data_IF_022902948271
#
_entry.id   IF_022902948271
#
_cell.length_a   1.000
_cell.length_b   1.000
_cell.length_c   1.000
_cell.angle_alpha   90.00
_cell.angle_beta   90.00
_cell.angle_gamma   90.00
#
_symmetry.space_group_name_H-M   'P 1'
#
loop_
_entity.id
_entity.type
_entity.pdbx_description
1 polymer ?
#
# COMPACT_ATOMS: atom_id res chain seq x y z
N UNK A 1 17.87 10.84 -8.00
CA UNK A 1 17.14 10.97 -9.48
C UNK A 1 15.76 10.45 -9.05
N UNK A 2 14.48 10.99 -9.45
CA UNK A 2 13.33 10.28 -9.01
C UNK A 2 12.67 9.22 -10.52
N UNK A 3 12.54 8.30 -10.07
CA UNK A 3 12.09 7.54 -10.98
C UNK A 3 10.65 6.90 -11.09
N UNK A 4 10.39 6.73 -12.52
CA UNK A 4 9.37 6.48 -13.16
C UNK A 4 8.51 5.10 -12.43
N UNK A 5 7.51 4.13 -11.98
CA UNK A 5 7.16 3.06 -12.04
C UNK A 5 5.71 3.00 -12.56
N UNK A 6 5.85 1.37 -12.69
CA UNK A 6 4.31 0.89 -13.30
C UNK A 6 4.09 0.00 -12.54
N UNK A 7 2.71 -0.10 -12.20
CA UNK A 7 1.58 -0.84 -11.12
C UNK A 7 1.81 -2.36 -12.16
N UNK A 8 2.54 -3.48 -11.36
CA UNK A 8 1.93 -4.73 -12.20
C UNK A 8 0.69 -5.79 -11.37
N UNK A 9 0.30 -6.34 -12.78
CA UNK A 9 -0.20 -7.59 -12.63
C UNK A 9 0.24 -8.55 -12.22
N UNK A 10 -0.47 -9.51 -11.73
CA UNK A 10 -0.05 -10.97 -11.84
C UNK A 10 -2.11 -12.35 -12.21
N UNK A 11 -2.47 -11.55 -13.03
CA UNK A 11 -4.07 -11.82 -13.44
C UNK A 11 -3.94 -13.55 -13.17
N UNK A 12 -4.84 -14.08 -12.15
CA UNK A 12 -5.31 -15.10 -11.72
C UNK A 12 -4.05 -16.00 -11.10
N UNK A 13 -3.25 -14.96 -10.50
CA UNK A 13 -2.12 -15.54 -9.83
C UNK A 13 -0.78 -15.61 -10.72
N UNK A 14 -0.99 -15.70 -12.22
CA UNK A 14 -0.03 -16.08 -12.75
C UNK A 14 1.38 -15.05 -13.06
N UNK A 15 2.15 -14.93 -11.90
CA UNK A 15 3.29 -14.34 -12.19
C UNK A 15 4.45 -13.85 -13.25
N UNK A 16 4.19 -15.40 -14.38
CA UNK A 16 4.66 -15.22 -16.08
C UNK A 16 4.24 -13.75 -16.51
N UNK A 17 3.37 -13.57 -16.29
CA UNK A 17 2.72 -11.95 -17.06
C UNK A 17 3.21 -10.90 -17.00
N UNK A 18 4.66 -10.88 -15.65
CA UNK A 18 5.23 -9.57 -15.09
C UNK A 18 6.55 -9.92 -16.42
N UNK A 19 7.03 -11.08 -17.06
CA UNK A 19 7.86 -11.07 -17.82
C UNK A 19 7.38 -9.85 -19.13
N UNK A 20 6.37 -9.75 -19.76
CA UNK A 20 5.82 -9.03 -20.44
C UNK A 20 5.81 -7.67 -19.98
N UNK A 21 5.34 -7.34 -19.10
CA UNK A 21 4.85 -6.09 -17.79
C UNK A 21 6.50 -5.20 -18.11
N UNK A 22 7.67 -6.57 -17.77
CA UNK A 22 8.84 -5.85 -17.90
C UNK A 22 9.19 -5.13 -19.15
N UNK A 23 9.13 -5.88 -20.17
CA UNK A 23 9.47 -5.56 -21.35
C UNK A 23 8.52 -4.26 -22.14
N UNK A 24 7.24 -4.11 -21.43
CA UNK A 24 6.52 -2.81 -22.19
C UNK A 24 7.73 -1.79 -21.29
N UNK A 25 8.00 -1.93 -19.81
CA UNK A 25 8.69 -0.71 -18.87
C UNK A 25 9.58 -0.40 -19.81
N UNK A 26 10.68 -1.35 -19.95
CA UNK A 26 11.42 -1.25 -20.59
C UNK A 26 11.71 -0.53 -22.26
N UNK A 27 11.04 -0.42 -23.06
CA UNK A 27 10.41 -0.41 -24.31
C UNK A 27 10.17 1.01 -23.69
N UNK A 28 9.16 1.54 -22.91
CA UNK A 28 8.52 2.95 -22.36
C UNK A 28 9.52 3.45 -21.48
N UNK A 29 10.44 3.05 -21.28
CA UNK A 29 11.64 3.82 -20.61
C UNK A 29 11.09 4.40 -18.85
N UNK A 30 10.92 2.97 -18.69
CA UNK A 30 9.97 3.25 -17.13
C UNK A 30 11.23 2.28 -16.31
N UNK A 31 11.37 3.14 -15.07
CA UNK A 31 12.86 2.62 -14.33
C UNK A 31 12.41 1.39 -13.41
N UNK A 32 10.85 1.48 -13.01
CA UNK A 32 10.90 0.43 -12.12
C UNK A 32 9.19 -0.33 -12.70
N UNK A 33 9.32 -1.75 -11.66
CA UNK A 33 7.70 -2.63 -11.74
C UNK A 33 7.67 -2.51 -10.44
N UNK A 34 6.19 -2.21 -9.64
CA UNK A 34 5.83 -2.37 -8.62
C UNK A 34 4.94 -3.60 -8.42
N UNK A 35 5.41 -4.88 -8.11
CA UNK A 35 5.26 -6.41 -7.59
C UNK A 35 4.03 -6.44 -6.75
N UNK A 36 2.52 -6.92 -7.02
CA UNK A 36 1.73 -6.99 -6.58
C UNK A 36 1.45 -8.83 -5.80
N UNK A 37 2.23 -8.93 -4.65
CA UNK A 37 2.37 -9.86 -4.06
C UNK A 37 0.57 -10.58 -3.66
N UNK A 38 -0.14 -9.63 -3.50
CA UNK A 38 -1.44 -10.03 -3.17
C UNK A 38 -2.06 -10.82 -4.42
N UNK A 39 -1.69 -10.73 -5.75
CA UNK A 39 -2.33 -11.40 -6.70
C UNK A 39 -1.31 -12.11 -6.76
N UNK A 40 -0.43 -13.26 -5.91
CA UNK A 40 0.18 -14.24 -6.12
C UNK A 40 -0.16 -14.90 -4.76
N UNK A 41 0.74 -16.38 -5.29
CA UNK A 41 0.75 -17.63 -3.97
C UNK A 41 1.38 -18.00 -3.49
N UNK A 42 2.51 -16.51 -3.49
CA UNK A 42 3.68 -16.57 -2.92
C UNK A 42 3.76 -16.35 -1.07
N UNK A 43 2.93 -16.21 -0.77
CA UNK A 43 2.29 -16.39 0.52
C UNK A 43 0.96 -17.02 1.14
N UNK A 44 1.71 -17.89 1.53
CA UNK A 44 0.43 -19.08 1.45
C UNK A 44 0.07 -19.34 3.13
N UNK A 45 -0.94 -19.26 3.58
CA UNK A 45 -1.46 -19.74 5.40
C UNK A 45 0.07 -18.95 6.38
N UNK A 46 -0.02 -17.67 5.70
CA UNK A 46 0.91 -16.75 6.77
C UNK A 46 2.40 -17.71 6.15
N UNK A 47 2.83 -18.08 5.25
CA UNK A 47 3.87 -18.93 5.15
C UNK A 47 4.44 -18.58 3.72
N UNK A 48 5.83 -18.04 3.63
CA UNK A 48 6.49 -17.99 2.14
C UNK A 48 6.06 -19.63 1.08
N UNK A 49 5.02 -19.52 0.31
CA UNK A 49 5.11 -20.60 -0.64
C UNK A 49 6.74 -20.62 -1.34
N UNK A 50 7.84 -21.55 -1.40
CA UNK A 50 9.17 -21.61 -2.10
C UNK A 50 9.05 -21.51 -3.34
N UNK A 51 8.30 -22.46 -3.84
CA UNK A 51 8.05 -22.90 -5.11
C UNK A 51 7.38 -21.78 -6.11
N UNK A 52 6.81 -21.14 -5.33
CA UNK A 52 6.27 -19.92 -6.62
C UNK A 52 6.78 -18.89 -6.05
N UNK A 53 7.85 -18.45 -4.45
CA UNK A 53 8.79 -17.35 -4.65
C UNK A 53 10.44 -18.08 -5.81
N UNK A 54 10.12 -19.12 -6.03
CA UNK A 54 11.35 -19.58 -6.74
C UNK A 54 11.19 -18.83 -8.39
N UNK A 55 9.73 -19.16 -8.72
CA UNK A 55 9.03 -18.75 -9.90
C UNK A 55 9.35 -17.08 -9.83
N UNK A 56 8.42 -16.74 -8.58
CA UNK A 56 9.17 -14.57 -8.94
C UNK A 56 10.22 -14.84 -9.41
N UNK A 57 11.34 -14.82 -8.40
CA UNK A 57 12.48 -14.64 -8.17
C UNK A 57 12.99 -15.13 -9.69
N UNK A 58 13.32 -15.99 -10.21
CA UNK A 58 13.60 -16.25 -11.72
C UNK A 58 12.83 -15.21 -12.90
N UNK A 59 11.56 -15.19 -12.62
CA UNK A 59 10.74 -14.25 -13.58
C UNK A 59 11.60 -12.55 -13.94
N UNK A 60 11.67 -11.96 -12.51
CA UNK A 60 12.38 -11.24 -11.97
C UNK A 60 14.20 -10.36 -12.08
N UNK A 61 14.59 -11.72 -12.23
CA UNK A 61 16.34 -11.87 -12.06
C UNK A 61 16.80 -11.16 -13.82
N UNK A 62 17.94 -10.45 -13.27
CA UNK A 62 18.73 -9.24 -14.04
C UNK A 62 17.75 -9.04 -15.40
N UNK A 63 16.86 -8.48 -15.14
CA UNK A 63 15.28 -7.73 -16.07
C UNK A 63 15.87 -6.24 -16.30
N UNK A 64 17.52 -5.31 -15.75
CA UNK A 64 17.63 -4.35 -15.20
C UNK A 64 16.63 -3.34 -15.31
N UNK A 65 15.95 -3.33 -14.82
CA UNK A 65 14.79 -2.30 -14.21
C UNK A 65 14.87 -2.77 -12.08
N UNK A 66 14.44 -2.01 -11.58
CA UNK A 66 14.09 -1.85 -10.31
C UNK A 66 12.84 -2.17 -9.80
N UNK A 67 12.54 -2.66 -8.60
CA UNK A 67 11.45 -3.20 -8.06
C UNK A 67 10.97 -2.67 -6.73
N UNK A 68 9.10 -2.90 -6.90
CA UNK A 68 8.76 -2.31 -5.34
C UNK A 68 8.03 -3.96 -5.21
N UNK A 69 7.74 -3.74 -3.78
CA UNK A 69 6.36 -4.28 -4.03
C UNK A 69 5.29 -3.98 -3.38
N UNK A 70 4.13 -4.08 -3.50
CA UNK A 70 2.66 -4.06 -2.92
C UNK A 70 2.49 -5.27 -2.39
N UNK A 71 2.62 -5.31 -0.92
CA UNK A 71 1.80 -6.18 -0.04
C UNK A 71 0.92 -6.81 0.00
N UNK A 72 0.10 -7.70 0.92
CA UNK A 72 -0.71 -8.03 1.16
C UNK A 72 -2.06 -6.51 1.16
N UNK A 73 -3.13 -6.46 0.96
CA UNK A 73 -3.90 -5.53 0.99
C UNK A 73 -4.38 -5.11 2.27
N UNK A 74 -4.88 -6.97 2.78
CA UNK A 74 -5.52 -6.92 4.31
C UNK A 74 -4.81 -6.67 5.40
N UNK A 75 -3.30 -6.15 5.11
CA UNK A 75 -2.49 -5.96 6.37
C UNK A 75 -3.33 -4.31 6.85
N UNK A 76 -3.63 -4.45 8.34
CA UNK A 76 -4.35 -3.70 8.98
C UNK A 76 -4.01 -3.76 10.30
N UNK A 77 -2.65 -3.43 10.88
CA UNK A 77 -2.24 -3.21 12.35
C UNK A 77 -2.80 -2.59 12.87
N UNK A 78 -4.38 -1.92 12.38
CA UNK A 78 -5.56 -0.93 13.54
C UNK A 78 -6.34 -2.25 13.84
N UNK A 79 -6.97 -3.29 13.27
CA UNK A 79 -7.45 -4.63 13.70
C UNK A 79 -6.50 -4.95 15.33
N UNK A 80 -7.17 -4.74 16.14
CA UNK A 80 -6.63 -5.71 17.19
C UNK A 80 -7.21 -7.02 17.07
N UNK A 81 -7.92 -7.59 16.90
CA UNK A 81 -8.85 -8.65 17.12
C UNK A 81 -7.50 -9.76 16.28
N UNK A 82 -7.21 -9.14 15.20
CA UNK A 82 -6.37 -10.04 14.27
C UNK A 82 -4.97 -9.20 14.28
N UNK A 83 -4.55 -8.51 15.28
CA UNK A 83 -2.97 -7.77 15.17
C UNK A 83 -1.94 -9.15 14.47
N UNK A 84 -1.93 -10.01 15.54
CA UNK A 84 -0.83 -10.63 15.27
C UNK A 84 -0.45 -11.78 13.74
N UNK A 85 -1.64 -11.94 13.17
CA UNK A 85 -2.08 -12.44 11.68
C UNK A 85 -1.68 -11.17 10.69
N UNK A 86 -1.62 -9.50 10.93
CA UNK A 86 -1.72 -8.73 10.04
C UNK A 86 0.31 -9.02 10.67
N UNK A 87 0.67 -8.53 11.86
CA UNK A 87 2.38 -8.56 11.53
C UNK A 87 2.75 -9.82 10.99
N UNK A 88 2.05 -11.12 11.13
CA UNK A 88 3.10 -12.21 10.76
C UNK A 88 2.88 -12.09 8.99
N UNK A 89 1.93 -11.87 8.45
CA UNK A 89 1.74 -11.23 6.78
C UNK A 89 2.75 -9.93 6.69
N UNK A 90 2.79 -9.18 7.35
CA UNK A 90 3.81 -7.78 7.08
C UNK A 90 4.90 -8.17 7.55
N UNK A 91 5.21 -9.28 8.42
CA UNK A 91 6.66 -9.17 7.91
C UNK A 91 7.29 -10.91 7.05
N UNK A 92 6.07 -11.41 6.71
CA UNK A 92 6.19 -12.49 5.15
C UNK A 92 6.33 -11.28 4.00
N UNK A 93 6.00 -10.34 4.12
CA UNK A 93 5.89 -9.32 2.71
C UNK A 93 7.25 -8.36 2.95
N UNK A 94 8.09 -8.22 4.13
CA UNK A 94 9.17 -7.73 4.19
C UNK A 94 10.47 -9.02 3.82
N UNK A 95 10.21 -10.22 4.31
CA UNK A 95 11.08 -11.37 4.08
C UNK A 95 11.16 -11.64 1.87
N UNK A 96 10.08 -11.63 1.58
CA UNK A 96 9.97 -11.62 -0.06
C UNK A 96 10.25 -10.22 -0.60
N UNK A 97 10.09 -9.11 -0.25
CA UNK A 97 10.91 -8.20 -1.01
C UNK A 97 12.59 -7.89 -0.62
N UNK A 98 12.79 -8.32 0.50
CA UNK A 98 14.43 -8.73 0.81
C UNK A 98 14.56 -9.75 -0.76
N UNK A 99 13.84 -10.74 -0.34
CA UNK A 99 14.47 -12.16 -1.63
C UNK A 99 14.78 -11.54 -2.77
N UNK A 100 13.76 -10.87 -3.64
CA UNK A 100 13.79 -10.43 -5.04
C UNK A 100 14.51 -8.96 -5.13
N UNK A 101 15.52 -8.16 -4.24
CA UNK A 101 15.93 -7.46 -4.44
C UNK A 101 15.24 -6.17 -4.26
N UNK A 102 13.68 -5.87 -4.12
CA UNK A 102 13.00 -4.65 -3.74
C UNK A 102 13.31 -3.98 -2.87
N UNK A 103 13.37 -2.49 -3.44
CA UNK A 103 14.22 -1.25 -2.53
C UNK A 103 12.90 -0.74 -1.79
N UNK A 104 11.94 -0.83 -2.31
CA UNK A 104 10.33 -0.50 -1.13
C UNK A 104 9.32 -1.52 -1.28
N UNK A 105 8.58 -1.75 -0.11
CA UNK A 105 7.39 -2.53 0.32
C UNK A 105 6.17 -1.15 0.45
N UNK A 106 4.95 -1.08 -0.29
CA UNK A 106 4.15 -0.34 0.18
C UNK A 106 3.20 -1.36 0.88
N UNK A 107 2.83 -0.70 2.11
CA UNK A 107 1.67 -1.48 2.75
C UNK A 107 1.16 -0.54 3.36
N UNK A 108 -0.30 -0.96 3.62
CA UNK A 108 -1.41 -0.01 4.12
C UNK A 108 -1.23 0.53 5.86
N UNK A 109 -1.71 1.85 6.07
CA UNK A 109 -1.74 2.55 6.81
C UNK A 109 -2.62 1.37 8.22
N UNK A 110 -3.35 1.00 7.49
CA UNK A 110 -5.03 0.53 7.80
C UNK A 110 -6.24 1.69 8.40
N UNK A 111 -7.15 0.89 8.91
CA UNK A 111 -8.48 1.52 9.12
C UNK A 111 -9.12 1.18 10.52
N UNK A 112 -9.74 1.80 11.11
CA UNK A 112 -10.34 1.09 12.43
C UNK A 112 -11.84 1.48 12.08
N UNK A 113 -13.32 1.05 12.79
CA UNK A 113 -14.30 1.01 12.95
C UNK A 113 -14.47 2.99 13.47
N UNK A 114 -15.49 3.42 13.11
CA UNK A 114 -16.03 4.65 13.79
C UNK A 114 -16.15 4.99 14.80
N UNK A 115 -16.87 3.42 15.81
CA UNK A 115 -16.64 3.77 17.18
C UNK A 115 -15.66 3.56 18.06
N UNK A 116 -14.45 3.27 17.76
CA UNK A 116 -13.55 3.06 18.10
C UNK A 116 -12.66 4.17 17.68
N UNK A 117 -12.65 4.99 17.05
CA UNK A 117 -11.78 6.45 16.23
C UNK A 117 -12.93 7.61 17.73
N UNK A 118 -14.06 7.51 17.95
CA UNK A 118 -15.07 8.30 18.98
C UNK A 118 -14.77 7.89 20.20
N UNK A 119 -14.22 6.52 20.43
CA UNK A 119 -13.64 5.99 22.25
C UNK A 119 -11.95 7.04 21.76
N UNK A 120 -11.78 8.20 22.19
CA UNK A 120 -10.40 8.63 21.95
C UNK A 120 -9.20 7.68 22.99
N UNK A 121 -9.35 6.53 23.80
CA UNK A 121 -8.82 6.17 24.95
C UNK A 121 -8.50 5.21 24.47
N UNK A 122 -9.30 4.36 23.30
CA UNK A 122 -9.13 3.12 22.69
C UNK A 122 -8.47 3.46 21.71
N UNK A 123 -8.60 4.23 20.52
CA UNK A 123 -8.22 4.71 19.16
C UNK A 123 -6.82 5.11 19.50
N UNK A 124 -6.59 6.03 20.58
CA UNK A 124 -5.45 6.34 21.34
C UNK A 124 -3.92 4.84 21.16
N UNK A 125 -5.33 4.00 22.24
CA UNK A 125 -4.18 2.64 22.41
C UNK A 125 -3.43 1.88 21.28
N UNK A 126 -4.56 1.53 20.27
CA UNK A 126 -4.26 0.78 18.79
C UNK A 126 -3.02 2.00 18.43
N UNK A 127 -3.43 2.66 17.94
CA UNK A 127 -2.15 4.03 17.21
C UNK A 127 -1.11 3.88 17.88
N UNK A 128 -0.74 3.59 19.40
CA UNK A 128 0.54 3.16 20.01
C UNK A 128 0.96 1.83 19.89
N UNK A 129 0.19 1.07 19.61
CA UNK A 129 0.43 -0.45 19.63
C UNK A 129 0.71 -0.65 17.84
N UNK A 130 0.19 -0.05 17.02
CA UNK A 130 0.78 -0.08 15.67
C UNK A 130 2.09 0.82 16.10
N UNK A 131 2.47 2.05 16.01
CA UNK A 131 3.40 2.30 16.17
C UNK A 131 4.64 1.70 16.83
N UNK A 132 4.26 0.89 17.87
CA UNK A 132 5.21 0.22 18.54
C UNK A 132 5.38 -1.06 17.26
N UNK A 133 4.60 -1.77 16.70
CA UNK A 133 4.79 -2.56 15.80
C UNK A 133 6.01 -1.87 14.30
N UNK A 134 5.62 -0.71 13.88
CA UNK A 134 5.91 -0.39 12.47
C UNK A 134 7.54 -0.12 13.36
N UNK A 135 8.03 0.60 14.33
CA UNK A 135 9.35 0.24 14.71
C UNK A 135 10.00 -0.93 14.67
N UNK A 136 9.32 -1.70 15.34
CA UNK A 136 9.43 -3.44 14.86
C UNK A 136 9.81 -3.48 13.75
N UNK A 137 9.08 -3.30 12.82
CA UNK A 137 9.18 -3.68 11.44
C UNK A 137 10.10 -3.24 10.92
N UNK A 138 10.10 -1.98 10.84
CA UNK A 138 11.08 -0.78 10.48
C UNK A 138 12.30 -1.69 10.88
N UNK A 139 13.16 -2.15 11.97
CA UNK A 139 14.30 -2.34 11.88
C UNK A 139 14.43 -4.27 11.12
N UNK A 140 13.16 -4.92 11.10
CA UNK A 140 12.93 -6.11 10.44
C UNK A 140 13.64 -6.01 9.26
N UNK A 141 12.69 -4.69 8.51
CA UNK A 141 12.85 -4.61 7.12
C UNK A 141 14.50 -3.55 6.66
N UNK A 142 15.12 -2.78 7.47
CA UNK A 142 16.41 -2.91 7.68
C UNK A 142 17.43 -3.88 7.86
N UNK A 143 17.32 -5.07 8.24
CA UNK A 143 17.91 -6.34 8.36
C UNK A 143 17.86 -7.25 6.72
N UNK A 144 16.65 -6.61 6.26
CA UNK A 144 16.07 -7.01 4.88
C UNK A 144 16.46 -6.56 3.61
N UNK A 145 17.20 -4.81 3.99
CA UNK A 145 17.42 -3.83 2.54
C UNK A 145 16.46 -3.60 2.29
N UNK A 146 14.97 -3.40 2.59
CA UNK A 146 14.16 -3.04 2.41
C UNK A 146 13.54 -1.71 3.20
N UNK A 147 12.57 -0.68 2.18
CA UNK A 147 12.04 0.42 2.88
C UNK A 147 10.59 0.24 3.23
N UNK A 148 10.04 0.14 4.41
CA UNK A 148 8.44 0.41 4.25
C UNK A 148 7.66 1.49 4.04
N UNK A 149 6.81 1.38 2.85
CA UNK A 149 6.74 2.89 2.42
C UNK A 149 5.58 2.54 2.71
N UNK A 150 4.65 3.14 4.12
CA UNK A 150 3.35 3.26 4.37
C UNK A 150 2.32 4.21 3.84
N UNK A 151 1.14 3.60 3.12
CA UNK A 151 0.15 4.28 2.25
C UNK A 151 -0.90 4.89 2.98
N UNK A 152 -1.43 6.01 2.64
CA UNK A 152 -2.71 6.50 3.20
C UNK A 152 -3.66 6.02 2.67
N UNK A 153 -4.76 4.95 3.23
CA UNK A 153 -6.11 5.23 2.64
C UNK A 153 -7.17 5.60 2.76
N UNK A 154 -8.04 5.50 2.46
CA UNK A 154 -9.89 6.33 2.34
C UNK A 154 -10.65 4.82 3.31
N UNK A 155 -12.11 5.27 3.92
CA UNK A 155 -12.84 4.17 4.38
C UNK A 155 -13.74 3.48 3.04
N UNK A 156 -13.42 2.19 3.31
CA UNK A 156 -13.99 1.23 2.26
C UNK A 156 -15.49 1.03 2.48
N UNK A 157 -15.77 1.51 3.33
CA UNK A 157 -17.44 1.44 4.30
C UNK A 157 -17.40 2.82 5.19
N UNK A 158 -18.72 3.22 5.42
CA UNK A 158 -19.06 4.30 5.88
C UNK A 158 -19.10 4.42 7.23
N UNK A 159 -19.27 2.89 7.79
CA UNK A 159 -18.74 2.66 9.12
C UNK A 159 -17.11 2.31 9.92
N UNK A 160 -16.30 2.95 8.90
CA UNK A 160 -14.93 2.87 8.99
C UNK A 160 -14.11 4.16 9.48
N UNK A 161 -13.40 4.35 9.72
CA UNK A 161 -12.35 5.32 9.96
C UNK A 161 -11.05 5.00 9.39
N UNK A 162 -10.37 5.58 8.05
CA UNK A 162 -8.91 5.82 7.72
C UNK A 162 -8.72 7.04 8.24
N UNK A 163 -7.36 7.15 8.62
CA UNK A 163 -6.70 8.36 9.26
C UNK A 163 -6.14 9.17 7.86
N UNK A 164 -6.30 10.76 8.13
CA UNK A 164 -5.86 11.64 7.02
C UNK A 164 -4.44 11.27 6.77
N UNK A 165 -3.73 11.53 5.94
CA UNK A 165 -2.44 12.38 5.33
C UNK A 165 -1.55 13.05 6.86
N UNK A 166 -2.46 13.84 6.94
CA UNK A 166 -1.59 14.66 7.79
C UNK A 166 -1.97 13.73 9.48
N UNK A 167 -2.27 13.04 9.77
CA UNK A 167 -2.13 11.97 10.95
C UNK A 167 -1.30 10.71 11.04
N UNK A 168 -1.02 10.45 9.34
CA UNK A 168 -0.32 9.29 9.33
C UNK A 168 1.42 10.29 9.26
N UNK A 169 1.28 11.19 8.43
CA UNK A 169 2.68 12.00 8.62
C UNK A 169 3.42 12.25 10.30
N UNK A 170 1.87 12.50 11.12
CA UNK A 170 2.90 12.88 12.48
C UNK A 170 2.99 11.68 13.14
N UNK A 171 2.21 10.28 13.00
CA UNK A 171 3.14 9.30 13.35
C UNK A 171 4.21 8.53 12.86
N UNK A 172 4.20 9.14 11.52
CA UNK A 172 5.48 8.05 11.21
C UNK A 172 6.95 9.18 11.53
N UNK A 173 6.81 10.32 11.66
CA UNK A 173 7.08 11.26 11.87
C UNK A 173 7.88 11.20 13.02
N UNK A 174 7.01 11.26 14.48
CA UNK A 174 7.39 10.04 15.37
C UNK A 174 8.03 9.07 15.69
N UNK A 175 7.92 8.27 14.73
CA UNK A 175 8.85 6.68 14.97
C UNK A 175 10.07 7.00 14.47
N UNK A 176 10.72 8.12 13.28
CA UNK A 176 11.43 8.90 12.94
C UNK A 176 12.72 7.43 12.96
N UNK A 177 12.22 6.76 11.91
CA UNK A 177 13.35 5.08 11.88
C UNK A 177 13.46 5.83 10.20
N UNK A 178 15.15 4.91 10.04
CA UNK A 178 15.53 5.42 8.71
C UNK A 178 14.78 4.29 7.46
N UNK A 179 14.20 3.13 7.80
CA UNK A 179 13.44 2.14 7.01
C UNK A 179 11.97 2.41 7.48
N UNK A 180 11.17 3.34 7.63
CA UNK A 180 9.76 3.80 7.13
C UNK A 180 9.72 4.94 6.72
N UNK A 181 8.82 5.17 6.15
CA UNK A 181 8.85 6.41 4.94
C UNK A 181 7.54 6.20 4.92
N UNK A 182 7.15 6.83 4.02
CA UNK A 182 5.19 7.14 3.26
C UNK A 182 5.06 6.45 1.83
N UNK A 183 4.05 6.10 1.69
CA UNK A 183 3.57 5.76 0.06
C UNK A 183 2.89 6.88 0.52
N UNK A 184 2.54 8.18 -0.54
CA UNK A 184 1.44 8.82 -0.85
C UNK A 184 0.68 8.36 -1.76
N UNK A 185 -0.60 7.65 -1.75
CA UNK A 185 -1.79 7.43 -2.86
C UNK A 185 -2.41 8.90 -2.81
N UNK A 186 -2.01 9.45 -4.17
CA UNK A 186 -3.38 11.12 -4.71
C UNK A 186 -4.66 10.41 -4.31
N UNK A 187 -5.15 9.43 -5.58
CA UNK A 187 -6.27 9.57 -4.94
C UNK A 187 -7.18 8.42 -4.00
N UNK A 188 -6.65 8.01 -3.66
CA UNK A 188 -6.91 7.90 -1.59
C UNK A 188 -6.90 8.92 -0.79
N UNK A 189 -5.84 10.05 -1.07
CA UNK A 189 -6.27 11.05 -0.26
C UNK A 189 -7.23 12.40 -0.84
N UNK A 190 -7.53 11.70 -1.94
CA UNK A 190 -8.97 13.09 -2.40
C UNK A 190 -9.68 12.15 -2.19
N UNK A 191 -10.35 10.88 -2.19
CA UNK A 191 -11.31 10.03 -1.53
C UNK A 191 -11.80 10.54 0.03
N UNK A 192 -10.84 10.25 0.76
CA UNK A 192 -10.82 11.01 2.06
C UNK A 192 -10.64 11.77 2.15
N UNK A 193 -10.31 13.16 1.46
CA UNK A 193 -10.54 14.37 2.13
C UNK A 193 -12.11 14.85 1.77
N UNK A 194 -12.31 14.37 0.63
CA UNK A 194 -13.38 14.80 0.25
C UNK A 194 -14.92 14.18 1.18
N UNK A 195 -14.61 12.75 1.32
CA UNK A 195 -15.39 11.96 2.56
C UNK A 195 -15.88 13.12 3.73
N UNK A 196 -14.40 13.36 4.20
CA UNK A 196 -14.27 14.31 5.32
C UNK A 196 -14.21 15.69 5.68
N UNK A 197 -14.46 16.38 3.97
CA UNK A 197 -14.74 17.44 3.75
C UNK A 197 -13.40 18.74 4.44
N UNK A 198 -12.24 17.84 4.11
CA UNK A 198 -11.05 18.54 4.28
C UNK A 198 -10.61 19.36 3.02
N UNK A 199 -9.27 20.11 3.40
CA UNK A 199 -8.82 20.61 2.27
C UNK A 199 -7.63 19.62 1.83
N UNK A 200 -7.72 19.05 0.63
CA UNK A 200 -6.95 18.10 -0.40
C UNK A 200 -5.79 18.25 -0.54
N UNK A 201 -5.03 19.62 -1.01
CA UNK A 201 -4.03 20.31 -1.02
C UNK A 201 -3.62 20.27 -0.33
N UNK A 202 -4.04 20.56 1.04
CA UNK A 202 -3.05 20.90 2.43
C UNK A 202 -2.36 19.65 2.81
N UNK A 203 -3.56 18.15 3.22
CA UNK A 203 -3.01 17.01 3.08
C UNK A 203 -2.34 16.49 2.61
N UNK A 204 -1.78 16.46 0.92
CA UNK A 204 -0.74 16.43 0.11
C UNK A 204 0.44 17.02 0.99
N UNK A 205 0.56 18.54 0.68
CA UNK A 205 1.95 19.37 1.50
C UNK A 205 2.11 18.76 2.91
N UNK A 206 1.26 18.38 3.36
CA UNK A 206 1.70 18.04 4.89
C UNK A 206 2.26 16.24 4.53
N UNK A 207 2.11 15.56 3.94
CA UNK A 207 2.95 14.19 3.74
C UNK A 207 3.68 13.93 2.65
N UNK A 208 3.84 14.65 1.27
CA UNK A 208 4.47 14.16 0.53
C UNK A 208 5.91 14.34 0.65
N UNK A 209 6.48 15.68 1.36
CA UNK A 209 7.52 15.88 1.98
C UNK A 209 8.47 14.79 2.36
N UNK A 210 7.83 13.79 3.02
CA UNK A 210 8.12 12.45 4.08
C UNK A 210 7.94 11.70 2.75
N UNK A 211 7.27 11.42 1.70
CA UNK A 211 7.48 10.28 1.04
C UNK A 211 8.23 9.66 0.01
N UNK A 212 8.76 8.40 0.03
CA UNK A 212 9.52 8.34 -0.68
C UNK A 212 8.90 7.47 -1.81
N UNK A 213 7.70 6.87 -2.11
CA UNK A 213 7.05 6.59 -3.09
C UNK A 213 5.37 7.14 -2.82
N UNK A 214 5.12 7.11 -4.55
CA UNK A 214 3.97 7.50 -4.68
C UNK A 214 2.95 6.84 -5.65
N UNK A 215 1.96 6.24 -5.63
CA UNK A 215 0.85 6.11 -6.03
C UNK A 215 -0.12 7.57 -6.95
N UNK A 216 -0.40 7.39 -7.91
CA UNK A 216 -0.39 8.21 -8.91
C UNK A 216 -1.72 7.65 -9.77
N UNK A 217 -2.73 7.72 -9.64
CA UNK A 217 -3.61 7.82 -10.29
C UNK A 217 -4.83 8.62 -10.24
N UNK A 218 -6.25 8.66 -10.98
CA UNK A 218 -7.60 9.37 -10.78
C UNK A 218 -8.21 8.49 -9.95
N UNK A 219 -9.31 9.65 -8.98
CA UNK A 219 -10.82 8.82 -8.62
C UNK A 219 -11.64 10.20 -8.97
N UNK A 220 -13.26 10.11 -8.61
CA UNK A 220 -13.96 11.14 -8.47
C UNK A 220 -14.48 11.62 -7.18
N UNK A 221 -13.19 11.24 -6.36
CA UNK A 221 -13.14 11.62 -4.99
C UNK A 221 -14.36 10.71 -3.59
N UNK A 222 -15.28 9.92 -4.37
CA UNK A 222 -15.86 9.29 -4.07
C UNK A 222 -16.07 7.93 -3.25
N UNK A 223 -16.36 8.02 -2.22
CA UNK A 223 -16.52 6.79 -1.14
C UNK A 223 -17.36 5.98 -2.12
N UNK A 224 -17.44 4.60 -1.76
CA UNK A 224 -18.69 3.32 -2.13
C UNK A 224 -19.55 3.35 -1.33
N UNK A 225 -20.78 3.99 -1.93
CA UNK A 225 -22.27 4.18 -1.22
C UNK A 225 -23.34 2.99 -1.76
N UNK A 226 -23.02 2.70 -3.14
CA UNK A 226 -23.96 1.98 -3.86
C UNK A 226 -23.10 0.38 -4.07
N UNK A 227 -23.45 -0.66 -3.94
CA UNK A 227 -23.21 -2.16 -4.25
C UNK A 227 -23.24 -2.18 -5.20
N UNK A 228 -22.03 -2.64 -6.27
CA UNK A 228 -22.02 -3.06 -7.42
C UNK A 228 -21.58 -4.57 -7.70
N UNK A 229 -22.02 -5.18 -8.72
CA UNK A 229 -21.88 -6.52 -9.26
C UNK A 229 -20.06 -6.57 -9.70
N UNK A 230 -19.76 -5.89 -10.23
CA UNK A 230 -18.00 -5.62 -10.45
C UNK A 230 -17.84 -4.59 -10.27
N UNK A 231 -16.56 -3.79 -10.75
CA UNK A 231 -15.67 -2.99 -10.83
C UNK A 231 -16.25 -2.35 -11.98
N UNK A 232 -16.12 -2.55 -12.76
CA UNK A 232 -16.71 -1.69 -14.09
C UNK A 232 -17.78 -0.94 -14.01
N UNK A 233 -18.81 -1.11 -13.07
CA UNK A 233 -19.96 -0.96 -12.74
C UNK A 233 -19.92 0.79 -11.31
N UNK A 234 -18.91 0.33 -10.37
CA UNK A 234 -18.03 1.18 -9.90
C UNK A 234 -17.61 2.89 -10.65
N UNK A 235 -16.85 1.84 -11.86
CA UNK A 235 -16.59 3.15 -12.82
C UNK A 235 -17.85 3.73 -12.85
N UNK A 236 -18.54 3.27 -14.09
CA UNK A 236 -20.07 3.74 -14.15
C UNK A 236 -20.92 4.93 -13.51
N UNK A 237 -20.59 4.00 -11.64
CA UNK A 237 -21.37 5.54 -10.88
C UNK A 237 -20.04 6.46 -10.44
N UNK A 238 -18.98 6.27 -10.53
CA UNK A 238 -17.82 7.29 -10.24
C UNK A 238 -17.54 7.23 -8.62
N UNK A 239 -17.66 6.08 -8.09
CA UNK A 239 -17.12 5.50 -7.02
C UNK A 239 -16.05 4.37 -6.25
N UNK A 240 -15.26 4.67 -5.56
CA UNK A 240 -14.49 4.15 -4.81
C UNK A 240 -12.91 4.09 -5.04
N UNK A 241 -12.46 3.47 -5.06
CA UNK A 241 -10.92 3.74 -5.67
C UNK A 241 -10.49 2.86 -7.51
N UNK A 242 -10.85 4.23 -8.47
CA UNK A 242 -10.99 3.23 -9.80
C UNK A 242 -9.87 3.09 -10.55
N UNK A 243 -8.81 3.77 -9.87
CA UNK A 243 -6.97 4.15 -10.94
C UNK A 243 -7.37 4.05 -11.91
N UNK A 244 -8.24 5.36 -12.34
CA UNK A 244 -8.40 6.01 -13.87
C UNK A 244 -7.11 6.77 -14.27
N UNK A 245 -7.34 7.01 -15.36
CA UNK A 245 -6.20 7.51 -16.01
C UNK A 245 -5.81 8.97 -15.48
N UNK A 246 -5.05 9.92 -15.24
CA UNK A 246 -4.78 11.17 -15.32
C UNK A 246 -5.61 11.95 -15.96
N UNK A 247 -6.26 12.69 -15.29
CA UNK A 247 -7.23 14.01 -15.90
C UNK A 247 -8.59 13.39 -16.29
N UNK A 248 -9.33 12.52 -15.95
CA UNK A 248 -10.62 11.45 -15.60
C UNK A 248 -11.37 11.52 -14.80
N UNK A 249 -10.83 12.34 -13.48
CA UNK A 249 -11.76 12.46 -12.10
C UNK A 249 -11.67 13.76 -11.67
#
# INVERSE_FOLDING_TARGET
MKKIGFSGQCPNGDISALSDQIKLCKEANIDSLEVPIFETDVICGKKINQPELKILKNTLLDKGIDYTIHGELSVNLLDQENFNDHKEILKRDIEVSGEIGATHLVTHFGQTTMSVFENKNLYNSYMKKQQECYLEMGEYAKNHNVILAIENLFPFKLDLYAPLPSEISKQIISINHSNIKTCLDISHAYINCTHRNVHFINEIKTMGPISEHIHMHDSFGNIERIWTYIEAESTSYGQGDLHLPLGWG
#
